data_IF_404550063815
#
_entry.id   IF_404550063815
#
_cell.length_a   1.000
_cell.length_b   1.000
_cell.length_c   1.000
_cell.angle_alpha   90.00
_cell.angle_beta   90.00
_cell.angle_gamma   90.00
#
_symmetry.space_group_name_H-M   'P 1'
#
loop_
_entity.id
_entity.type
_entity.pdbx_description
1 polymer ?
#
# COMPACT_ATOMS: atom_id res chain seq x y z
N UNK A 1 19.75 30.08 -7.71
CA UNK A 1 18.76 29.19 -8.46
C UNK A 1 19.26 28.29 -9.66
N UNK A 2 20.37 27.87 -9.63
CA UNK A 2 21.18 26.74 -10.63
C UNK A 2 21.17 25.17 -10.35
N UNK A 3 20.90 24.86 -9.47
CA UNK A 3 21.15 23.27 -9.26
C UNK A 3 20.16 22.29 -9.14
N UNK A 4 18.71 22.87 -9.32
CA UNK A 4 17.24 21.87 -9.15
C UNK A 4 16.88 21.75 -10.71
N UNK A 5 17.41 22.26 -11.77
CA UNK A 5 17.30 22.01 -13.21
C UNK A 5 17.79 21.07 -13.91
N UNK A 6 19.15 20.88 -13.23
CA UNK A 6 20.16 19.98 -13.89
C UNK A 6 20.21 18.18 -13.09
N UNK A 7 19.30 17.97 -11.92
CA UNK A 7 18.78 17.16 -11.80
C UNK A 7 17.56 16.43 -12.48
N UNK A 8 16.76 17.02 -12.73
CA UNK A 8 15.38 16.96 -13.22
C UNK A 8 15.46 16.35 -14.77
N UNK A 9 16.69 17.19 -15.76
CA UNK A 9 17.11 16.88 -16.87
C UNK A 9 17.76 15.71 -16.92
N UNK A 10 18.43 15.35 -16.20
CA UNK A 10 19.46 13.77 -16.12
C UNK A 10 18.44 12.60 -16.11
N UNK A 11 17.40 12.90 -14.96
CA UNK A 11 16.20 11.80 -14.94
C UNK A 11 15.44 11.76 -16.21
N UNK A 12 15.34 12.76 -16.53
CA UNK A 12 14.55 12.78 -18.17
C UNK A 12 15.44 11.85 -19.02
N UNK A 13 16.89 12.27 -18.90
CA UNK A 13 17.47 11.58 -20.12
C UNK A 13 18.00 10.58 -20.11
N UNK A 14 17.88 9.62 -18.73
CA UNK A 14 18.10 8.46 -18.67
C UNK A 14 16.63 7.73 -18.31
N UNK A 15 15.33 8.01 -18.72
CA UNK A 15 14.33 7.49 -18.66
C UNK A 15 13.91 7.12 -20.12
N UNK A 16 14.42 8.67 -20.99
CA UNK A 16 14.02 8.35 -22.66
C UNK A 16 15.26 7.35 -23.17
N UNK A 17 16.09 7.21 -22.79
CA UNK A 17 17.06 6.33 -23.28
C UNK A 17 16.59 4.72 -22.83
N UNK A 18 16.47 4.65 -21.78
CA UNK A 18 15.59 3.66 -21.39
C UNK A 18 14.51 3.07 -21.93
N UNK A 19 13.95 4.02 -22.58
CA UNK A 19 12.76 3.82 -23.07
C UNK A 19 12.92 4.05 -24.67
N UNK A 20 14.04 4.09 -25.32
CA UNK A 20 14.37 3.78 -26.80
C UNK A 20 14.98 2.76 -27.08
N UNK A 21 15.65 2.45 -25.60
CA UNK A 21 16.72 0.81 -25.40
C UNK A 21 15.51 -0.46 -25.86
N UNK A 22 14.22 0.27 -24.80
CA UNK A 22 13.66 -0.61 -24.99
C UNK A 22 12.50 -1.06 -26.93
N UNK A 23 12.54 0.04 -27.01
CA UNK A 23 11.45 -0.06 -28.21
C UNK A 23 12.36 -0.54 -29.69
N UNK A 24 13.67 -0.42 -29.47
CA UNK A 24 14.75 -0.96 -30.58
C UNK A 24 14.71 -2.37 -30.67
N UNK A 25 14.35 -2.94 -29.32
CA UNK A 25 14.45 -4.54 -28.81
C UNK A 25 13.33 -5.16 -29.46
N UNK A 26 12.37 -4.81 -30.25
CA UNK A 26 11.16 -5.28 -30.98
C UNK A 26 11.29 -5.19 -32.63
N UNK A 27 12.74 -4.70 -33.35
CA UNK A 27 12.71 -4.81 -34.59
C UNK A 27 13.94 -4.86 -35.37
N UNK A 28 14.44 -5.56 -34.52
CA UNK A 28 15.98 -6.38 -35.00
C UNK A 28 16.52 -8.01 -34.99
N UNK A 29 15.07 -8.57 -35.31
CA UNK A 29 15.78 -9.82 -35.99
C UNK A 29 16.86 -9.65 -36.96
N UNK A 30 17.94 -9.22 -36.74
CA UNK A 30 19.06 -9.53 -37.42
C UNK A 30 20.61 -9.56 -37.01
N UNK A 31 21.15 -10.64 -36.80
CA UNK A 31 22.79 -10.34 -36.45
C UNK A 31 23.36 -8.99 -35.27
N UNK A 32 23.79 -9.73 -34.28
CA UNK A 32 25.17 -9.15 -33.73
C UNK A 32 25.48 -9.69 -32.54
N UNK A 33 26.78 -9.97 -32.00
CA UNK A 33 26.99 -10.79 -31.27
C UNK A 33 26.43 -10.26 -29.62
N UNK A 34 26.74 -10.90 -28.97
CA UNK A 34 25.97 -10.59 -27.78
C UNK A 34 26.83 -10.43 -26.74
N UNK A 35 27.05 -8.63 -26.78
CA UNK A 35 27.59 -8.09 -25.62
C UNK A 35 27.12 -8.88 -24.02
N UNK A 36 27.93 -9.65 -23.25
CA UNK A 36 27.38 -9.93 -22.35
C UNK A 36 27.08 -8.82 -21.61
N UNK A 37 26.12 -8.10 -21.28
CA UNK A 37 26.06 -7.16 -20.16
C UNK A 37 26.13 -7.80 -18.93
N UNK A 38 27.67 -7.04 -18.02
CA UNK A 38 28.04 -7.84 -16.89
C UNK A 38 27.19 -7.09 -16.24
N UNK A 39 25.95 -8.03 -15.74
CA UNK A 39 25.41 -7.38 -14.57
C UNK A 39 25.40 -7.06 -12.89
N UNK A 40 26.87 -7.31 -13.20
CA UNK A 40 27.54 -7.50 -11.70
C UNK A 40 28.03 -6.31 -11.34
N UNK A 41 28.11 -5.49 -11.93
CA UNK A 41 28.59 -4.14 -12.20
C UNK A 41 27.69 -3.18 -11.75
N UNK A 42 26.40 -3.87 -12.10
CA UNK A 42 24.58 -2.54 -12.19
C UNK A 42 24.53 -2.87 -10.63
N UNK A 43 24.78 -4.05 -10.43
CA UNK A 43 24.11 -4.56 -8.80
C UNK A 43 25.46 -4.35 -7.78
N UNK A 44 26.58 -4.36 -7.66
CA UNK A 44 27.37 -3.37 -7.00
C UNK A 44 27.68 -1.95 -7.08
N UNK A 45 26.63 -1.34 -7.85
CA UNK A 45 26.63 0.42 -8.08
C UNK A 45 25.12 0.89 -7.03
N UNK A 46 24.33 -0.21 -7.26
CA UNK A 46 22.95 -0.33 -6.66
C UNK A 46 23.42 -0.71 -5.21
N UNK A 47 24.06 -1.77 -4.83
CA UNK A 47 24.23 -1.88 -3.22
C UNK A 47 24.98 -0.61 -2.50
N UNK A 48 26.12 0.29 -3.35
CA UNK A 48 27.11 1.08 -3.07
C UNK A 48 25.95 2.22 -2.68
N UNK A 49 25.15 2.74 -4.06
CA UNK A 49 24.42 3.92 -3.50
C UNK A 49 23.40 3.61 -2.94
N UNK A 50 22.58 2.23 -2.01
CA UNK A 50 22.05 2.05 -0.85
C UNK A 50 22.52 2.22 0.17
N UNK A 51 24.28 2.09 0.38
CA UNK A 51 25.08 2.02 1.27
C UNK A 51 25.30 3.47 1.47
N UNK A 52 25.45 4.00 0.32
CA UNK A 52 25.71 5.55 0.68
C UNK A 52 24.31 6.51 0.86
N UNK A 53 23.41 5.62 0.98
CA UNK A 53 22.13 6.47 1.86
C UNK A 53 20.83 7.88 0.53
N UNK A 54 22.02 7.13 -0.64
CA UNK A 54 21.12 7.97 -1.97
C UNK A 54 20.15 7.40 -2.77
N UNK A 55 19.67 6.46 -2.15
CA UNK A 55 18.58 5.78 -2.79
C UNK A 55 17.66 5.31 -1.41
N UNK A 56 16.37 5.49 -1.10
CA UNK A 56 15.64 5.75 0.22
C UNK A 56 14.62 4.55 -0.33
N UNK A 57 14.83 3.11 -0.37
CA UNK A 57 13.90 2.29 -1.20
C UNK A 57 13.34 2.48 -0.02
N UNK A 58 11.27 2.71 -0.12
CA UNK A 58 10.29 2.11 0.57
C UNK A 58 10.66 1.04 1.49
N UNK A 59 11.04 0.94 2.50
CA UNK A 59 11.44 -0.54 2.91
C UNK A 59 9.74 -1.18 2.81
N UNK A 60 9.41 -2.08 2.14
CA UNK A 60 8.47 -2.97 2.40
C UNK A 60 8.66 -3.83 4.28
N UNK A 61 7.16 -3.40 4.37
CA UNK A 61 6.94 -3.56 6.12
C UNK A 61 8.38 -4.54 6.66
N UNK A 62 9.26 -3.95 7.78
CA UNK A 62 10.05 -5.51 8.02
C UNK A 62 9.14 -6.41 9.35
N UNK A 63 8.04 -7.35 8.37
CA UNK A 63 7.53 -8.36 8.98
C UNK A 63 9.05 -8.75 9.89
N UNK A 64 9.21 -9.26 11.38
CA UNK A 64 9.73 -10.23 12.06
C UNK A 64 9.59 -11.53 11.38
N UNK A 65 11.25 -11.76 10.54
CA UNK A 65 11.44 -13.46 10.10
C UNK A 65 10.44 -14.00 10.41
N UNK A 66 10.06 -14.74 11.62
CA UNK A 66 9.00 -15.64 12.08
C UNK A 66 7.58 -15.50 12.08
N UNK A 67 7.07 -13.73 12.12
CA UNK A 67 5.78 -13.53 12.09
C UNK A 67 4.80 -13.98 11.28
N UNK A 68 4.26 -15.29 11.17
CA UNK A 68 3.38 -15.68 10.32
C UNK A 68 1.85 -14.83 10.59
N UNK A 69 1.41 -14.93 9.32
CA UNK A 69 -0.05 -14.32 8.90
C UNK A 69 -0.85 -14.91 10.10
N UNK A 70 -2.11 -14.22 10.53
CA UNK A 70 -3.27 -14.92 10.94
C UNK A 70 -4.35 -15.07 9.55
N UNK A 71 -4.29 -16.42 9.69
CA UNK A 71 -5.41 -16.66 8.46
C UNK A 71 -6.78 -16.54 9.21
N UNK A 72 -7.84 -15.27 8.68
CA UNK A 72 -8.63 -14.84 8.80
C UNK A 72 -10.12 -15.60 8.34
N UNK A 73 -10.26 -15.96 6.85
CA UNK A 73 -10.53 -17.12 6.29
C UNK A 73 -10.01 -17.29 5.03
N UNK A 74 -10.35 -17.90 4.01
CA UNK A 74 -9.53 -18.51 2.92
C UNK A 74 -9.51 -17.11 1.78
N UNK A 75 -8.07 -17.13 1.87
CA UNK A 75 -8.00 -16.02 0.93
C UNK A 75 -7.37 -14.60 1.57
N UNK A 76 -7.97 -14.34 2.94
CA UNK A 76 -7.52 -13.40 3.69
C UNK A 76 -6.75 -13.36 5.13
N UNK A 77 -5.88 -12.94 4.97
CA UNK A 77 -4.80 -13.09 6.31
C UNK A 77 -4.49 -11.38 6.99
N UNK A 78 -4.61 -12.03 7.96
CA UNK A 78 -3.77 -10.43 8.91
C UNK A 78 -2.58 -10.77 9.77
N UNK A 79 -1.86 -9.21 9.05
CA UNK A 79 -0.74 -9.50 9.55
C UNK A 79 -0.62 -8.52 10.96
N UNK A 80 0.19 -8.61 11.83
CA UNK A 80 0.26 -7.79 13.01
C UNK A 80 1.87 -7.59 13.22
N UNK A 81 2.41 -6.32 13.02
CA UNK A 81 3.60 -5.68 13.44
C UNK A 81 4.09 -5.63 14.54
N UNK A 82 5.14 -4.73 15.30
CA UNK A 82 5.13 -4.08 16.52
C UNK A 82 6.27 -3.13 16.71
N UNK A 83 5.71 -2.02 17.20
CA UNK A 83 7.27 -1.17 17.55
C UNK A 83 7.17 -0.72 18.93
N UNK A 84 8.43 -0.70 19.60
CA UNK A 84 8.74 -1.14 20.88
C UNK A 84 8.56 -2.20 21.92
N UNK A 85 8.06 -3.28 21.32
CA UNK A 85 7.61 -4.74 21.78
C UNK A 85 8.55 -4.65 23.11
N UNK A 86 7.31 -5.51 24.15
CA UNK A 86 8.08 -6.07 25.28
C UNK A 86 8.24 -4.70 26.49
N UNK A 87 7.56 -2.90 25.86
CA UNK A 87 7.90 -2.18 26.84
C UNK A 87 6.28 -1.78 26.74
N UNK A 88 6.50 -0.52 27.98
CA UNK A 88 4.85 0.27 28.37
C UNK A 88 4.60 1.35 26.90
N UNK A 89 5.53 1.11 26.30
CA UNK A 89 5.07 1.99 25.02
C UNK A 89 4.77 1.14 23.34
N UNK A 90 4.92 -0.08 23.67
CA UNK A 90 4.40 -1.33 22.90
C UNK A 90 3.39 -1.26 22.09
N UNK A 91 3.10 -0.77 20.63
CA UNK A 91 2.36 -0.46 19.48
C UNK A 91 2.05 -1.97 18.86
N UNK A 92 0.91 -1.77 17.78
CA UNK A 92 1.05 -3.32 17.24
C UNK A 92 -0.15 -2.83 16.00
N UNK A 93 0.99 -2.62 14.58
CA UNK A 93 0.51 -2.78 13.81
C UNK A 93 -0.11 -3.42 12.75
N UNK A 94 -1.49 -3.64 12.63
CA UNK A 94 -2.44 -4.51 11.27
C UNK A 94 -2.46 -3.98 10.19
N UNK A 95 -2.64 -5.14 9.68
CA UNK A 95 -2.23 -5.14 7.83
C UNK A 95 -3.39 -6.45 7.54
N UNK A 96 -4.06 -5.94 6.05
CA UNK A 96 -4.71 -7.15 5.81
C UNK A 96 -4.39 -7.28 4.37
N UNK A 97 -4.37 -8.65 4.09
CA UNK A 97 -3.75 -8.76 2.96
C UNK A 97 -5.32 -10.08 2.29
N UNK A 98 -5.79 -9.31 1.05
CA UNK A 98 -7.16 -10.32 -0.07
C UNK A 98 -6.42 -10.54 -1.04
N UNK A 99 -6.44 -12.07 -0.96
CA UNK A 99 -6.04 -12.53 -2.42
C UNK A 99 -4.88 -11.84 -2.66
N UNK A 100 -3.69 -12.16 -1.65
CA UNK A 100 -2.35 -11.53 -1.99
C UNK A 100 -1.97 -9.94 -2.67
N UNK A 101 -3.73 -9.35 -2.30
CA UNK A 101 -2.81 -7.82 -2.54
C UNK A 101 -3.22 -7.81 -0.81
N UNK A 102 -2.04 -6.12 -0.35
CA UNK A 102 -2.18 -5.43 0.98
C UNK A 102 -3.65 -4.79 0.44
N UNK A 103 -4.32 -4.59 1.33
CA UNK A 103 -5.44 -3.19 1.53
C UNK A 103 -4.53 -2.24 2.26
N UNK A 104 -4.87 -0.95 1.41
CA UNK A 104 -4.45 0.64 1.85
C UNK A 104 -5.05 1.06 2.56
N UNK A 105 -4.53 2.21 3.74
CA UNK A 105 -4.80 2.54 4.71
C UNK A 105 -5.69 3.72 4.31
N UNK A 106 -7.09 3.54 3.94
CA UNK A 106 -8.15 4.07 3.28
C UNK A 106 -9.31 3.84 3.96
N UNK A 107 -9.31 2.85 4.10
CA UNK A 107 -11.26 2.23 4.41
C UNK A 107 -11.64 2.39 6.28
N UNK A 108 -12.58 2.55 6.35
CA UNK A 108 -13.04 2.13 7.83
C UNK A 108 -13.20 1.23 8.33
N UNK A 109 -13.93 0.42 7.24
CA UNK A 109 -14.29 -0.84 7.04
C UNK A 109 -13.67 -1.39 6.35
N UNK A 110 -14.20 -2.80 6.00
CA UNK A 110 -13.85 -3.61 5.01
C UNK A 110 -14.29 -5.06 5.50
N UNK A 111 -15.72 -5.87 4.66
CA UNK A 111 -15.93 -7.03 5.00
C UNK A 111 -15.25 -8.15 3.08
N UNK A 112 -14.82 -9.43 3.98
CA UNK A 112 -14.81 -10.33 2.94
C UNK A 112 -15.25 -11.16 3.27
N UNK A 113 -15.83 -12.34 2.24
CA UNK A 113 -16.18 -13.73 2.73
C UNK A 113 -17.08 -13.49 4.13
N UNK A 114 -17.98 -12.45 4.60
CA UNK A 114 -18.84 -12.69 5.98
C UNK A 114 -17.35 -12.13 7.12
N UNK A 115 -16.49 -12.00 6.66
CA UNK A 115 -14.97 -11.84 7.50
C UNK A 115 -14.79 -10.43 7.53
N UNK A 116 -15.39 -9.88 8.95
CA UNK A 116 -15.75 -7.71 9.03
C UNK A 116 -14.01 -7.53 9.64
N UNK A 117 -13.69 -6.20 9.46
CA UNK A 117 -12.59 -5.61 9.52
C UNK A 117 -12.62 -4.41 9.68
N UNK A 118 -12.14 -3.72 10.77
CA UNK A 118 -12.49 -2.02 11.17
C UNK A 118 -10.89 -1.32 11.35
N UNK A 119 -10.50 -0.28 10.52
CA UNK A 119 -9.56 0.47 11.04
C UNK A 119 -9.77 1.15 12.46
N UNK A 120 -8.58 0.93 13.42
CA UNK A 120 -8.16 1.60 14.56
C UNK A 120 -6.99 2.37 14.20
N UNK A 121 -7.01 3.59 14.72
CA UNK A 121 -5.99 4.44 14.66
C UNK A 121 -6.05 5.20 16.14
N UNK A 122 -4.69 4.25 17.30
CA UNK A 122 -4.46 4.89 18.61
C UNK A 122 -4.61 6.08 19.03
N UNK A 123 -4.92 6.67 19.92
CA UNK A 123 -4.44 7.84 20.25
C UNK A 123 -3.33 8.42 21.02
N UNK A 124 -2.51 7.52 21.33
CA UNK A 124 -1.19 6.96 22.77
C UNK A 124 -0.18 6.49 21.73
N UNK A 125 1.14 6.96 22.04
CA UNK A 125 2.32 5.70 21.56
C UNK A 125 1.79 3.68 21.71
N UNK A 126 1.39 3.76 21.85
CA UNK A 126 1.08 2.82 22.63
C UNK A 126 -0.37 1.79 22.00
N UNK A 127 -0.94 0.49 21.99
CA UNK A 127 -2.20 0.36 21.80
C UNK A 127 -2.19 -0.33 19.93
N UNK A 128 -3.21 0.41 19.44
CA UNK A 128 -3.66 -0.72 18.37
C UNK A 128 -3.87 0.27 17.35
N UNK A 129 -2.88 0.35 16.08
CA UNK A 129 -3.44 1.19 14.66
C UNK A 129 -3.49 -0.10 13.51
N UNK A 130 -4.44 0.46 12.29
CA UNK A 130 -4.75 -0.45 11.01
C UNK A 130 -5.65 -1.03 11.31
N UNK A 131 -5.55 -2.30 10.68
CA UNK A 131 -6.69 -3.08 10.81
C UNK A 131 -7.09 -4.64 11.35
N UNK A 132 -8.18 -4.38 12.41
CA UNK A 132 -8.50 -5.27 12.73
C UNK A 132 -9.71 -6.39 12.82
N UNK A 133 -10.00 -7.55 13.05
CA UNK A 133 -10.93 -8.32 12.75
C UNK A 133 -12.08 -7.57 13.75
N UNK A 134 -13.12 -7.75 13.06
CA UNK A 134 -14.74 -7.62 14.22
C UNK A 134 -15.58 -7.86 13.61
N UNK A 135 -16.08 -9.03 15.15
CA UNK A 135 -17.29 -9.06 14.71
C UNK A 135 -18.86 -8.43 14.92
N UNK A 136 -18.77 -7.42 14.41
CA UNK A 136 -19.86 -6.83 14.56
C UNK A 136 -20.07 -6.67 13.07
N UNK A 137 -19.38 -6.06 11.97
CA UNK A 137 -19.19 -6.09 10.46
C UNK A 137 -19.75 -7.10 10.03
N UNK A 138 -20.93 -6.51 8.74
CA UNK A 138 -21.74 -7.50 7.96
C UNK A 138 -21.49 -6.77 6.57
N UNK A 139 -21.60 -7.07 5.40
CA UNK A 139 -21.61 -6.33 4.28
C UNK A 139 -23.08 -6.29 4.29
N UNK A 140 -23.66 -4.96 3.52
CA UNK A 140 -25.03 -4.95 3.34
C UNK A 140 -25.72 -5.89 2.70
N UNK A 141 -26.76 -6.22 3.46
CA UNK A 141 -28.05 -7.12 3.23
C UNK A 141 -29.00 -6.61 1.88
N UNK A 142 -29.12 -5.78 1.93
CA UNK A 142 -29.96 -5.17 1.08
C UNK A 142 -29.48 -5.44 -1.00
N UNK A 143 -30.32 -6.33 -1.39
CA UNK A 143 -29.98 -6.04 -2.52
C UNK A 143 -30.36 -5.01 -3.80
N UNK A 144 -29.11 -4.47 -4.16
CA UNK A 144 -29.16 -3.61 -5.31
C UNK A 144 -28.82 -4.03 -6.91
N UNK A 145 -28.99 -3.00 -7.89
CA UNK A 145 -28.86 -3.61 -9.29
C UNK A 145 -28.17 -4.09 -9.06
N UNK A 146 -27.86 -5.23 -10.62
CA UNK A 146 -26.61 -6.36 -10.65
C UNK A 146 -25.56 -5.25 -11.29
N UNK A 147 -24.47 -5.98 -11.07
CA UNK A 147 -23.21 -5.07 -12.24
C UNK A 147 -23.42 -4.75 -13.44
N UNK A 148 -22.85 -3.66 -13.86
CA UNK A 148 -23.13 -3.26 -15.77
C UNK A 148 -21.67 -4.26 -15.98
N UNK A 149 -21.91 -4.38 -17.35
CA UNK A 149 -20.33 -4.63 -17.80
C UNK A 149 -19.61 -3.49 -17.52
N UNK A 150 -19.18 -2.71 -17.54
CA UNK A 150 -18.51 -1.48 -17.28
C UNK A 150 -17.95 -1.60 -15.76
N UNK A 151 -18.84 -1.93 -14.97
CA UNK A 151 -18.77 -2.37 -13.70
C UNK A 151 -17.79 -3.74 -13.31
N UNK A 152 -18.12 -4.31 -14.12
CA UNK A 152 -17.56 -5.91 -14.14
C UNK A 152 -15.94 -6.05 -14.29
N UNK A 153 -15.85 -4.98 -15.84
CA UNK A 153 -14.26 -4.55 -16.67
C UNK A 153 -13.47 -3.70 -15.54
N UNK A 154 -13.83 -3.01 -14.84
CA UNK A 154 -13.16 -1.97 -13.91
C UNK A 154 -13.41 -2.33 -12.85
N UNK A 155 -13.95 -3.32 -12.51
CA UNK A 155 -13.91 -4.31 -10.83
C UNK A 155 -13.94 -3.19 -9.81
N UNK A 156 -14.78 -2.37 -9.96
CA UNK A 156 -15.27 -1.66 -8.69
C UNK A 156 -17.24 -1.18 -9.01
N UNK A 157 -17.84 -1.63 -8.07
CA UNK A 157 -18.89 -0.28 -7.96
C UNK A 157 -19.05 0.37 -6.70
N UNK A 158 -19.21 1.35 -7.12
CA UNK A 158 -19.29 2.40 -5.87
C UNK A 158 -21.27 2.42 -5.27
N UNK A 159 -21.11 1.46 -4.02
CA UNK A 159 -22.92 1.37 -3.56
C UNK A 159 -22.57 1.04 -2.16
N UNK A 160 -23.85 1.62 -1.35
CA UNK A 160 -24.29 1.16 0.01
C UNK A 160 -25.22 -0.33 0.06
N UNK A 161 -25.82 -0.81 -1.44
CA UNK A 161 -26.31 -1.91 -1.29
C UNK A 161 -25.49 -3.55 -2.37
N UNK A 162 -25.50 -4.23 -1.88
CA UNK A 162 -24.96 -5.60 -2.55
C UNK A 162 -25.64 -5.72 -3.56
N UNK A 163 -24.72 -5.75 -5.01
CA UNK A 163 -25.15 -5.63 -5.88
C UNK A 163 -25.88 -7.32 -6.26
N UNK A 164 -26.76 -7.66 -6.94
CA UNK A 164 -27.45 -9.03 -7.58
C UNK A 164 -26.30 -9.72 -8.43
N UNK A 165 -26.08 -10.93 -7.69
CA UNK A 165 -25.19 -11.68 -8.46
C UNK A 165 -23.95 -11.36 -8.48
N UNK A 166 -23.44 -10.87 -7.78
CA UNK A 166 -21.81 -10.27 -6.92
C UNK A 166 -21.38 -11.23 -6.99
N UNK A 167 -19.80 -11.66 -7.29
CA UNK A 167 -19.31 -12.91 -7.28
C UNK A 167 -18.66 -12.34 -6.21
N UNK A 168 -18.52 -13.73 -5.22
CA UNK A 168 -18.37 -14.20 -3.40
C UNK A 168 -16.87 -13.20 -3.41
N UNK A 169 -16.04 -13.21 -4.62
CA UNK A 169 -14.52 -12.85 -3.75
C UNK A 169 -14.00 -11.20 -3.63
N UNK A 170 -15.74 -10.57 -4.29
CA UNK A 170 -15.31 -9.03 -4.41
C UNK A 170 -15.51 -8.92 -2.62
N UNK A 171 -14.78 -7.44 -2.21
CA UNK A 171 -14.52 -6.75 -0.64
C UNK A 171 -15.77 -5.69 -0.62
N UNK A 172 -16.07 -5.47 0.12
CA UNK A 172 -16.85 -4.67 0.33
C UNK A 172 -16.10 -3.48 1.37
N UNK A 173 -15.93 -2.37 0.94
CA UNK A 173 -15.29 -1.16 1.71
C UNK A 173 -15.97 -0.39 2.02
N UNK A 174 -15.98 0.31 3.05
CA UNK A 174 -16.62 1.83 3.75
C UNK A 174 -15.24 2.83 3.62
N UNK A 175 -15.45 4.01 3.65
CA UNK A 175 -15.06 5.38 3.92
C UNK A 175 -15.72 6.26 4.28
N UNK A 176 -15.00 7.54 4.81
CA UNK A 176 -15.77 8.49 5.46
C UNK A 176 -17.00 8.94 4.28
N UNK A 177 -16.84 9.29 3.22
CA UNK A 177 -17.90 9.55 2.44
C UNK A 177 -18.29 8.64 1.54
N UNK A 178 -18.55 7.16 1.70
CA UNK A 178 -19.14 6.46 0.62
C UNK A 178 -18.62 4.65 1.04
N UNK A 179 -19.37 4.09 0.29
CA UNK A 179 -18.95 2.51 0.36
C UNK A 179 -18.53 2.23 -0.65
N UNK A 180 -18.33 1.04 -1.61
CA UNK A 180 -17.76 0.20 -2.48
C UNK A 180 -18.32 -1.39 -2.44
N UNK A 181 -18.09 -1.94 -3.59
CA UNK A 181 -18.07 -3.39 -3.65
C UNK A 181 -16.39 -3.47 -4.77
N UNK A 182 -15.53 -3.75 -4.23
CA UNK A 182 -14.16 -3.87 -4.93
C UNK A 182 -13.59 -5.74 -5.22
N UNK A 183 -12.79 -5.54 -6.53
CA UNK A 183 -12.09 -6.74 -6.53
C UNK A 183 -10.90 -6.47 -6.01
N UNK A 184 -10.58 -7.37 -5.06
CA UNK A 184 -9.09 -7.75 -4.31
C UNK A 184 -7.97 -6.68 -5.27
N UNK A 185 -7.90 -7.29 -6.43
CA UNK A 185 -6.51 -7.52 -7.46
C UNK A 185 -6.73 -5.72 -7.77
N UNK A 186 -7.95 -4.92 -7.51
CA UNK A 186 -8.22 -3.54 -7.86
C UNK A 186 -8.63 -2.54 -6.90
N UNK A 187 -8.33 -3.16 -5.61
CA UNK A 187 -8.82 -1.98 -4.63
C UNK A 187 -7.43 -1.10 -4.45
N UNK A 188 -6.00 -1.20 -5.27
CA UNK A 188 -5.13 -0.05 -5.06
C UNK A 188 -5.40 0.89 -6.33
N UNK A 189 -6.19 0.53 -7.73
CA UNK A 189 -6.15 1.25 -8.32
C UNK A 189 -7.88 2.59 -8.46
N UNK A 190 -8.65 1.38 -7.75
CA UNK A 190 -9.16 1.84 -7.17
C UNK A 190 -9.58 3.56 -6.38
N UNK A 191 -8.62 2.82 -5.33
CA UNK A 191 -8.04 4.30 -4.65
C UNK A 191 -7.63 5.26 -4.96
N UNK A 192 -6.16 4.80 -5.78
CA UNK A 192 -5.69 6.06 -6.39
C UNK A 192 -6.95 6.47 -8.10
N UNK A 193 -7.50 6.08 -8.52
CA UNK A 193 -8.27 6.95 -9.26
C UNK A 193 -9.69 7.63 -8.65
N UNK A 194 -10.21 6.91 -7.09
CA UNK A 194 -10.87 7.88 -6.47
C UNK A 194 -10.35 8.77 -5.87
N UNK A 195 -9.34 9.06 -5.73
CA UNK A 195 -8.08 9.77 -4.81
C UNK A 195 -8.58 9.63 -3.67
N UNK A 196 -9.26 8.79 -2.69
CA UNK A 196 -9.30 8.43 -1.47
C UNK A 196 -8.15 8.81 -0.38
N UNK A 197 -8.42 9.49 0.42
CA UNK A 197 -7.57 10.35 1.56
C UNK A 197 -7.02 8.88 2.56
N UNK A 198 -5.48 8.63 2.39
CA UNK A 198 -5.30 8.09 3.99
C UNK A 198 -5.60 8.26 5.18
N UNK A 199 -5.94 7.19 5.86
CA UNK A 199 -6.40 7.35 7.31
C UNK A 199 -5.35 7.51 8.04
N UNK A 200 -4.70 8.33 8.88
CA UNK A 200 -3.55 8.42 9.38
C UNK A 200 -2.94 7.31 10.31
N UNK A 201 -1.87 6.22 10.69
CA UNK A 201 -1.42 5.79 11.17
C UNK A 201 -0.59 6.94 12.24
N UNK A 202 -0.68 6.54 13.59
CA UNK A 202 -0.29 7.59 14.61
C UNK A 202 1.02 7.40 14.89
N UNK A 203 2.36 7.81 14.29
CA UNK A 203 3.79 7.59 14.49
C UNK A 203 4.23 7.53 12.60
N UNK A 204 3.33 7.85 11.81
CA UNK A 204 3.73 8.04 10.43
C UNK A 204 2.80 9.77 10.13
N UNK A 205 3.47 10.50 11.14
CA UNK A 205 3.43 11.88 10.78
C UNK A 205 4.74 11.81 9.27
N UNK A 206 4.29 12.84 8.22
CA UNK A 206 4.94 13.41 7.28
C UNK A 206 5.41 15.01 8.48
N UNK A 207 6.45 15.27 8.85
CA UNK A 207 7.04 15.99 9.39
C UNK A 207 5.96 17.08 10.62
N UNK A 208 6.12 16.04 11.81
CA UNK A 208 6.00 17.58 12.77
C UNK A 208 7.56 17.90 13.39
N UNK A 209 7.80 19.49 12.78
CA UNK A 209 8.91 19.72 13.11
C UNK A 209 8.95 19.76 14.75
N UNK A 210 10.42 19.45 14.68
CA UNK A 210 10.50 19.39 16.32
C UNK A 210 10.26 20.73 16.97
N UNK A 211 9.26 20.81 17.42
CA UNK A 211 8.95 22.14 18.87
C UNK A 211 10.98 22.13 19.36
N UNK A 212 11.01 23.24 19.40
CA UNK A 212 12.83 23.57 19.98
C UNK A 212 11.76 23.81 21.13
N UNK A 213 12.98 22.71 22.11
CA UNK A 213 13.04 22.38 23.65
C UNK A 213 13.78 24.26 24.44
N UNK A 214 12.83 24.96 24.66
CA UNK A 214 13.46 25.89 24.93
C UNK A 214 15.11 25.86 25.92
N UNK A 215 16.03 26.86 25.67
CA UNK A 215 17.21 26.58 26.29
C UNK A 215 17.19 26.34 27.77
N UNK A 216 17.73 25.29 27.84
CA UNK A 216 17.84 25.14 29.78
C UNK A 216 18.68 26.20 30.10
N UNK A 217 17.90 26.88 31.30
CA UNK A 217 18.52 28.09 32.12
C UNK A 217 19.91 27.46 32.59
N UNK A 218 20.96 27.94 32.66
CA UNK A 218 22.27 28.26 33.30
C UNK A 218 21.79 28.61 34.43
N UNK A 219 21.90 27.90 35.95
CA UNK A 219 22.26 29.03 37.08
C UNK A 219 23.54 29.09 37.29
#
# INVERSE_FOLDING_TARGET
MKRKCFLVAATLLLFTLYLAGTVRALDSSADSDAAGEDFSAIEKELEKAIQEGKISIPSKPSFEEDAQPTVLCEGMSHWVTYSAKGTRSEARHGFIEIEEYTVPDVFTCLVYKDIGVTFSSRSYHWGDDGYWPSAMLAAPEVEGPPLSETEEKTGWKITDKRPAGLPENWVYVEWEEGAAFVAPDRLKDFVEKMELPLIPREGNSPEKPLKELPPAEST
#
